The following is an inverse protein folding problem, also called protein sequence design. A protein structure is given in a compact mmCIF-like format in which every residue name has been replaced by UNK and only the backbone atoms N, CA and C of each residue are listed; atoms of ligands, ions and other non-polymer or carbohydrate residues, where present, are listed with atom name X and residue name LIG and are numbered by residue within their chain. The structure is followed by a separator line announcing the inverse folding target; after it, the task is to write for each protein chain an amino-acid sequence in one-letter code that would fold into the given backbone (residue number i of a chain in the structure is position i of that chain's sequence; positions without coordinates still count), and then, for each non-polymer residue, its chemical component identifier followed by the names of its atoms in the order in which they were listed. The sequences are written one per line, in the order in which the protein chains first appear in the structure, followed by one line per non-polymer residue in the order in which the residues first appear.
data_IF_888446130290
#
_entry.id   IF_888446130290
#
_cell.length_a   1.000
_cell.length_b   1.000
_cell.length_c   1.000
_cell.angle_alpha   90.00
_cell.angle_beta   90.00
_cell.angle_gamma   90.00
#
_symmetry.space_group_name_H-M   'P 1'
#
loop_
_entity.id
_entity.type
_entity.pdbx_description
1 polymer ?
#
# COMPACT_ATOMS: atom_id res chain seq x y z
N UNK A 1 5.89 10.49 -6.42
CA UNK A 1 6.29 11.29 -5.29
C UNK A 1 5.53 12.32 -5.50
N UNK A 2 4.81 13.36 -5.78
CA UNK A 2 4.17 14.61 -5.22
C UNK A 2 2.70 13.84 -5.21
N UNK A 3 2.40 12.69 -4.93
CA UNK A 3 0.91 12.44 -4.56
C UNK A 3 0.96 11.84 -3.00
N UNK A 4 2.22 11.39 -3.05
CA UNK A 4 2.16 10.70 -1.41
C UNK A 4 3.14 12.23 -0.27
N UNK A 5 3.04 13.21 -0.97
CA UNK A 5 3.40 14.46 -0.41
C UNK A 5 2.04 14.88 0.17
N UNK A 6 1.50 15.16 -1.00
CA UNK A 6 0.03 15.82 -0.94
C UNK A 6 -0.44 14.97 0.47
N UNK A 7 -0.73 14.28 0.48
CA UNK A 7 -1.41 12.88 1.04
C UNK A 7 -0.93 13.30 2.49
N UNK A 8 0.51 13.17 2.87
CA UNK A 8 0.90 13.44 3.81
C UNK A 8 1.10 14.79 4.34
N UNK A 9 1.22 15.35 3.73
CA UNK A 9 0.47 16.89 4.24
C UNK A 9 -0.77 17.19 5.21
N UNK A 10 -1.94 16.53 4.15
CA UNK A 10 -3.62 16.35 4.97
C UNK A 10 -3.31 15.76 6.33
N UNK A 11 -2.59 14.57 6.47
CA UNK A 11 -2.49 14.20 7.57
C UNK A 11 -1.32 14.78 8.46
N UNK A 12 -0.24 15.24 8.25
CA UNK A 12 0.33 16.27 9.14
C UNK A 12 -0.67 18.00 9.81
N UNK A 13 -1.39 18.33 9.04
CA UNK A 13 -2.40 19.41 8.93
C UNK A 13 -3.43 18.97 10.40
N UNK A 14 -4.14 17.71 10.26
CA UNK A 14 -4.90 17.29 10.55
C UNK A 14 -4.43 16.49 12.28
N UNK A 15 -3.74 15.64 12.33
CA UNK A 15 -3.09 15.02 13.22
C UNK A 15 -1.59 14.95 13.55
N UNK A 16 -0.99 16.04 13.25
CA UNK A 16 0.35 16.40 14.23
C UNK A 16 0.66 16.60 15.36
N UNK A 17 -0.37 16.56 16.17
CA UNK A 17 -0.46 17.19 17.77
C UNK A 17 -0.57 15.41 18.40
N UNK A 18 -0.51 14.44 17.64
CA UNK A 18 -0.85 13.03 18.18
C UNK A 18 -0.37 12.37 17.30
N UNK A 19 1.05 11.42 17.68
CA UNK A 19 1.55 10.80 17.11
C UNK A 19 0.75 9.69 16.96
N UNK A 20 0.43 9.15 17.76
CA UNK A 20 -0.94 7.75 17.22
C UNK A 20 -1.47 7.80 15.85
N UNK A 21 -2.15 8.88 15.75
CA UNK A 21 -3.63 9.68 15.15
C UNK A 21 -2.51 9.38 13.76
N UNK A 22 -1.24 10.66 14.13
CA UNK A 22 -0.84 11.03 12.94
C UNK A 22 0.16 9.25 11.98
N UNK A 23 0.61 8.52 12.73
CA UNK A 23 1.20 7.43 12.11
C UNK A 23 0.79 6.05 11.85
N UNK A 24 -1.16 6.15 12.39
CA UNK A 24 -2.14 5.47 11.71
C UNK A 24 -2.41 6.09 10.25
N UNK A 25 -3.11 7.59 10.09
CA UNK A 25 -3.25 7.93 9.05
C UNK A 25 -2.08 8.63 8.25
N UNK A 26 -0.41 8.21 8.40
CA UNK A 26 -0.22 8.03 7.47
C UNK A 26 0.24 6.81 6.84
N UNK A 27 0.21 5.66 7.31
CA UNK A 27 -0.18 4.29 6.73
C UNK A 27 -0.67 4.17 6.10
N UNK A 28 -2.07 4.72 6.15
CA UNK A 28 -3.50 4.78 5.59
C UNK A 28 -3.33 5.68 4.60
N UNK A 29 -2.95 6.44 4.46
CA UNK A 29 -2.03 7.55 3.23
C UNK A 29 -1.08 6.85 2.05
N UNK A 30 0.09 6.53 2.95
CA UNK A 30 0.75 5.28 2.08
C UNK A 30 0.44 4.52 1.64
N UNK A 31 -0.75 3.57 1.93
CA UNK A 31 -1.38 1.60 1.59
C UNK A 31 -1.84 2.46 0.25
N UNK A 32 -2.24 3.64 -0.31
CA UNK A 32 -2.90 3.84 -1.06
C UNK A 32 -2.15 3.95 -2.68
N UNK A 33 -0.69 4.18 -1.97
CA UNK A 33 -0.24 4.53 -3.32
C UNK A 33 0.41 2.85 -3.69
N UNK A 34 0.43 2.85 -5.11
CA UNK A 34 0.74 1.84 -6.33
C UNK A 34 1.73 2.25 -7.05
N UNK A 35 2.41 1.06 -7.62
CA UNK A 35 2.91 1.41 -9.25
C UNK A 35 3.70 0.12 -9.68
N UNK A 36 3.74 0.26 -10.81
CA UNK A 36 4.23 -1.18 -11.61
C UNK A 36 4.86 0.04 -12.33
N UNK A 37 6.53 -0.87 -12.39
CA UNK A 37 7.42 -0.68 -13.34
C UNK A 37 7.74 -2.25 -13.95
N UNK A 38 8.19 -2.30 -15.52
CA UNK A 38 8.97 -3.53 -15.91
C UNK A 38 10.50 -3.72 -15.95
N UNK A 39 10.89 -2.29 -15.23
CA UNK A 39 12.60 -2.74 -14.99
C UNK A 39 12.66 -2.24 -13.24
N UNK A 40 13.44 -3.33 -12.69
CA UNK A 40 13.71 -4.19 -11.38
C UNK A 40 14.60 -2.45 -10.40
N UNK A 41 15.05 -1.95 -11.19
CA UNK A 41 16.08 -0.73 -10.87
C UNK A 41 14.61 0.70 -10.11
N UNK A 42 14.22 0.70 -11.72
CA UNK A 42 12.81 1.52 -11.34
C UNK A 42 12.53 1.52 -10.09
N UNK A 43 11.76 0.63 -9.47
CA UNK A 43 10.94 -0.08 -9.19
C UNK A 43 11.26 -0.11 -7.67
N UNK A 44 13.07 -0.55 -7.37
CA UNK A 44 13.66 -0.17 -5.72
C UNK A 44 14.25 1.23 -5.93
N UNK A 45 14.28 2.13 -7.04
CA UNK A 45 14.52 3.61 -6.71
C UNK A 45 13.38 3.98 -6.37
N UNK A 46 12.07 3.77 -6.62
CA UNK A 46 10.91 4.21 -6.49
C UNK A 46 10.54 3.97 -5.10
N UNK A 47 10.78 3.06 -4.42
CA UNK A 47 10.35 2.41 -3.46
C UNK A 47 11.27 3.13 -2.30
N UNK A 48 12.58 3.52 -2.68
CA UNK A 48 13.61 4.31 -1.76
C UNK A 48 13.41 5.97 -1.58
N UNK A 49 12.97 6.28 -2.56
CA UNK A 49 12.31 7.71 -2.96
C UNK A 49 11.25 7.74 -2.32
N UNK A 50 10.43 6.57 -2.03
CA UNK A 50 8.98 7.23 -1.44
C UNK A 50 9.39 6.92 0.00
N UNK A 51 9.96 6.29 0.61
CA UNK A 51 10.43 5.55 2.21
C UNK A 51 11.20 7.27 2.61
N UNK A 52 12.04 7.57 1.60
CA UNK A 52 12.88 8.85 1.94
C UNK A 52 12.07 9.97 2.15
N UNK A 53 10.92 10.15 1.71
CA UNK A 53 10.11 10.64 1.63
C UNK A 53 9.40 10.66 3.02
N UNK A 54 8.42 9.33 3.00
CA UNK A 54 7.72 9.24 4.24
C UNK A 54 8.52 9.28 5.75
N UNK A 55 10.04 9.43 5.49
CA UNK A 55 10.81 9.30 6.84
C UNK A 55 11.21 10.38 7.10
N UNK A 56 11.27 11.18 6.29
CA UNK A 56 11.72 12.81 6.48
C UNK A 56 10.61 13.53 6.91
N UNK A 57 9.35 13.64 6.65
CA UNK A 57 8.32 13.91 7.22
C UNK A 57 7.93 13.80 8.30
N UNK A 58 7.80 12.39 8.78
CA UNK A 58 7.88 11.69 9.66
C UNK A 58 8.86 12.34 11.36
N UNK A 59 10.00 12.33 10.78
CA UNK A 59 11.50 12.89 11.80
C UNK A 59 11.20 13.88 11.52
N UNK A 60 10.81 15.15 10.91
CA UNK A 60 10.45 16.48 11.09
C UNK A 60 9.69 16.82 12.14
N UNK A 61 8.45 15.90 11.97
CA UNK A 61 7.16 16.03 13.27
C UNK A 61 7.48 15.41 14.99
N UNK A 62 8.09 14.29 14.34
CA UNK A 62 8.37 14.04 15.75
C UNK A 62 10.49 13.55 16.20
N UNK A 63 11.09 13.98 16.73
CA UNK A 63 12.33 13.73 17.34
C UNK A 63 12.85 13.42 18.06
N UNK A 64 11.98 12.70 19.08
CA UNK A 64 12.71 12.42 20.32
C UNK A 64 11.71 11.06 21.12
N UNK A 65 10.08 10.46 20.34
CA UNK A 65 10.14 8.79 19.93
C UNK A 65 9.83 8.15 19.04
N UNK A 66 10.72 8.46 17.76
CA UNK A 66 10.71 7.67 16.90
C UNK A 66 10.31 6.29 16.89
N UNK A 67 9.48 5.93 16.27
CA UNK A 67 9.02 4.39 16.42
C UNK A 67 9.50 3.26 15.17
N UNK A 68 10.73 2.60 15.24
CA UNK A 68 10.92 1.81 13.86
C UNK A 68 10.41 1.16 13.64
N UNK A 69 9.01 0.55 14.01
CA UNK A 69 8.31 -0.69 13.29
C UNK A 69 7.27 0.05 12.62
N UNK A 70 7.10 1.46 12.77
CA UNK A 70 6.51 2.76 11.77
C UNK A 70 6.85 2.61 10.23
N UNK A 71 8.40 2.95 10.73
CA UNK A 71 9.27 2.73 9.24
C UNK A 71 9.11 1.67 8.66
N UNK A 72 9.34 0.27 9.33
CA UNK A 72 9.47 -1.40 8.80
C UNK A 72 7.82 -0.58 8.34
N UNK A 73 6.73 -1.03 8.65
CA UNK A 73 5.72 -1.00 8.13
C UNK A 73 5.34 -0.24 7.00
N UNK A 74 5.68 1.18 7.08
CA UNK A 74 5.72 1.84 5.73
C UNK A 74 6.97 1.03 4.42
N UNK A 75 7.78 0.62 4.81
CA UNK A 75 8.67 -0.37 3.82
C UNK A 75 8.03 -0.94 3.17
N UNK A 76 7.73 -2.30 4.27
CA UNK A 76 7.11 -3.68 3.59
C UNK A 76 5.73 -3.35 2.94
N UNK A 77 4.84 -1.87 3.65
CA UNK A 77 3.65 -1.63 2.26
C UNK A 77 4.45 -1.34 1.19
N UNK A 78 5.55 -0.29 1.07
CA UNK A 78 5.65 -0.25 -0.11
C UNK A 78 6.51 -1.25 -1.20
N UNK A 79 7.24 -2.19 -0.68
CA UNK A 79 7.12 -3.51 -1.30
C UNK A 79 6.44 -4.33 -1.61
N UNK A 80 5.15 -4.09 -1.35
CA UNK A 80 3.99 -5.01 -1.88
C UNK A 80 2.93 -4.36 -2.56
N UNK A 81 3.09 -2.75 -2.73
CA UNK A 81 2.37 -2.09 -3.69
C UNK A 81 3.12 -1.22 -4.90
N UNK A 82 4.75 -0.81 -4.74
CA UNK A 82 5.21 -1.11 -5.93
C UNK A 82 6.15 -2.45 -6.42
N UNK A 83 5.88 -2.50 -7.49
CA UNK A 83 5.75 -4.57 -8.25
C UNK A 83 7.02 -4.25 -9.13
N UNK A 84 7.34 -4.95 -9.43
CA UNK A 84 7.56 -5.48 -10.81
C UNK A 84 7.18 -6.31 -11.93
N UNK A 85 6.87 -5.61 -12.45
CA UNK A 85 5.80 -6.18 -13.69
C UNK A 85 5.90 -5.70 -15.32
N UNK A 86 4.91 -6.50 -15.94
CA UNK A 86 4.72 -5.74 -17.31
C UNK A 86 2.85 -5.80 -17.12
N UNK A 87 2.93 -4.04 -17.07
CA UNK A 87 1.45 -3.94 -16.98
C UNK A 87 0.61 -4.37 -18.52
N UNK A 88 1.32 -4.81 -19.34
CA UNK A 88 0.63 -5.28 -20.73
C UNK A 88 0.18 -6.42 -20.79
N UNK A 89 1.27 -7.37 -19.96
CA UNK A 89 0.35 -8.57 -19.88
C UNK A 89 0.20 -9.25 -18.60
N UNK A 90 0.48 -8.10 -17.77
CA UNK A 90 0.09 -8.01 -16.04
C UNK A 90 0.25 -9.34 -15.62
N UNK A 91 2.26 -9.85 -15.82
CA UNK A 91 2.58 -10.68 -15.27
C UNK A 91 4.20 -9.93 -15.07
N UNK A 92 5.42 -11.00 -14.15
CA UNK A 92 6.73 -10.56 -14.59
C UNK A 92 7.48 -10.20 -16.02
N UNK A 93 8.09 -10.30 -15.74
CA UNK A 93 9.18 -9.76 -17.53
C UNK A 93 9.65 -11.06 -17.40
N UNK A 94 10.34 -11.56 -16.17
CA UNK A 94 11.08 -12.76 -16.62
C UNK A 94 10.53 -14.22 -17.34
N UNK A 95 11.26 -15.08 -17.50
CA UNK A 95 10.56 -16.49 -17.88
C UNK A 95 9.54 -17.46 -17.00
N UNK A 96 9.44 -16.90 -15.94
CA UNK A 96 8.18 -17.64 -14.86
C UNK A 96 7.05 -16.98 -15.60
N UNK A 97 7.23 -15.45 -15.64
CA UNK A 97 5.85 -15.11 -16.20
C UNK A 97 4.89 -14.58 -15.19
N UNK A 98 5.03 -14.45 -14.12
CA UNK A 98 3.94 -14.90 -12.79
C UNK A 98 2.72 -13.77 -12.89
N UNK A 99 1.89 -13.58 -12.97
CA UNK A 99 0.68 -12.60 -12.28
C UNK A 99 1.33 -11.68 -11.62
N UNK A 100 0.80 -10.43 -11.23
CA UNK A 100 1.19 -9.52 -10.49
C UNK A 100 0.24 -9.50 -9.40
N UNK A 101 0.47 -9.53 -8.44
CA UNK A 101 -0.15 -9.63 -7.39
C UNK A 101 -0.67 -8.12 -6.09
N UNK A 102 -1.47 -7.55 -5.96
CA UNK A 102 -1.55 -6.12 -5.56
C UNK A 102 -1.91 -6.46 -4.07
N UNK A 103 -1.44 -6.47 -2.98
CA UNK A 103 -1.95 -6.09 -1.32
C UNK A 103 -3.15 -4.76 -1.44
N UNK A 104 -4.26 -4.89 -1.53
CA UNK A 104 -5.30 -4.15 -1.00
C UNK A 104 -5.05 -4.01 0.65
N UNK A 105 -5.11 -3.07 1.25
CA UNK A 105 -5.09 -2.43 2.21
C UNK A 105 -6.24 -1.99 3.14
N UNK A 106 -6.90 -1.96 3.89
CA UNK A 106 -8.03 -2.02 4.17
C UNK A 106 -8.19 -1.35 5.88
N UNK A 107 -8.74 0.06 5.90
CA UNK A 107 -8.73 0.60 7.59
C UNK A 107 -9.75 0.10 7.77
N UNK A 108 -9.57 -0.51 9.40
CA UNK A 108 -10.99 -1.35 9.96
C UNK A 108 -11.53 -0.92 10.92
N UNK A 109 -10.42 -0.80 11.86
CA UNK A 109 -11.77 -0.04 13.41
C UNK A 109 -9.95 0.23 14.17
N UNK A 110 -9.89 1.31 14.87
CA UNK A 110 -9.11 1.98 15.87
C UNK A 110 -7.38 1.65 14.95
N UNK A 111 -6.23 1.06 15.43
CA UNK A 111 -4.72 0.44 14.94
C UNK A 111 -5.27 -0.24 14.13
N UNK A 112 -5.96 -1.12 13.32
CA UNK A 112 -6.21 -2.65 12.75
C UNK A 112 -6.33 -2.27 11.34
N UNK A 113 -5.41 -3.26 10.70
CA UNK A 113 -5.80 -2.89 9.27
C UNK A 113 -6.02 -4.20 8.55
N UNK A 114 -6.60 -4.26 7.77
CA UNK A 114 -6.61 -5.85 6.66
C UNK A 114 -5.92 -5.65 5.86
N UNK A 115 -4.99 -6.90 4.98
CA UNK A 115 -4.66 -6.70 3.63
C UNK A 115 -5.25 -8.24 3.10
N UNK A 116 -5.41 -7.70 1.89
CA UNK A 116 -5.75 -9.08 0.66
C UNK A 116 -5.55 -8.92 -0.21
N UNK A 117 -4.69 -10.07 -0.82
CA UNK A 117 -3.95 -10.09 -2.53
C UNK A 117 -4.72 -10.07 -3.48
N UNK A 118 -4.55 -9.58 -4.47
CA UNK A 118 -5.37 -9.55 -5.47
C UNK A 118 -4.56 -9.54 -6.96
N UNK A 119 -4.57 -10.46 -8.01
CA UNK A 119 -4.62 -10.13 -9.20
C UNK A 119 -4.33 -8.95 -10.01
N UNK A 120 -3.47 -8.98 -10.40
CA UNK A 120 -4.07 -7.52 -11.62
C UNK A 120 -4.94 -7.75 -12.31
N UNK A 121 -5.16 -8.95 -13.14
CA UNK A 121 -6.07 -9.87 -13.78
C UNK A 121 -7.07 -9.46 -13.53
N UNK A 122 -7.19 -9.95 -12.53
CA UNK A 122 -8.66 -10.02 -11.22
C UNK A 122 -9.45 -8.49 -11.32
N UNK A 123 -8.27 -7.49 -10.92
CA UNK A 123 -8.79 -5.98 -10.56
C UNK A 123 -9.43 -5.57 -11.78
N UNK A 124 -8.78 -5.90 -12.76
CA UNK A 124 -9.06 -5.48 -14.70
C UNK A 124 -10.22 -5.45 -14.90
N UNK A 125 -10.83 -7.34 -14.90
CA UNK A 125 -11.61 -7.75 -15.30
C UNK A 125 -12.92 -7.36 -14.30
N UNK A 126 -12.85 -6.68 -12.96
CA UNK A 126 -14.18 -6.03 -12.17
C UNK A 126 -14.23 -5.23 -12.44
N UNK A 127 -13.39 -4.35 -13.50
CA UNK A 127 -14.31 -2.59 -14.03
C UNK A 127 -15.15 -3.09 -14.97
N UNK A 128 -16.49 -2.50 -14.67
CA UNK A 128 -17.25 -2.39 -15.68
C UNK A 128 -16.68 -1.45 -17.38
N UNK A 129 -16.95 -1.96 -18.23
CA UNK A 129 -16.44 -0.66 -19.38
C UNK A 129 -16.93 0.17 -19.57
N UNK A 130 -18.42 0.49 -18.63
CA UNK A 130 -18.90 1.55 -18.70
C UNK A 130 -19.33 2.18 -16.78
N UNK A 131 -18.32 2.22 -16.01
CA UNK A 131 -18.19 2.66 -14.68
C UNK A 131 -19.16 2.16 -13.75
N UNK A 132 -17.69 1.60 -12.75
CA UNK A 132 -17.48 1.70 -11.28
C UNK A 132 -16.04 1.60 -10.90
N UNK A 133 -16.40 2.25 -9.69
CA UNK A 133 -14.55 1.95 -8.71
C UNK A 133 -15.11 0.51 -8.12
N UNK A 134 -13.80 0.01 -7.92
CA UNK A 134 -13.38 -0.68 -6.34
C UNK A 134 -13.79 -0.15 -5.67
N UNK A 135 -13.87 1.07 -5.19
CA UNK A 135 -13.82 2.61 -4.24
C UNK A 135 -15.34 3.07 -4.53
N UNK A 136 -16.40 2.43 -4.76
CA UNK A 136 -17.71 3.24 -4.52
C UNK A 136 -18.61 2.22 -3.98
N UNK A 137 -18.80 3.69 -2.99
CA UNK A 137 -19.57 3.31 -1.72
C UNK A 137 -21.27 3.10 -1.66
N UNK A 138 -21.75 2.69 -3.04
CA UNK A 138 -23.17 2.85 -3.97
C UNK A 138 -23.57 1.38 -3.90
N UNK A 139 -24.02 0.77 -3.48
CA UNK A 139 -25.78 0.26 -3.16
C UNK A 139 -26.01 -1.22 -4.12
N UNK A 140 -25.32 -0.79 -5.30
CA UNK A 140 -25.67 -1.60 -7.06
C UNK A 140 -24.12 -2.80 -6.88
N UNK A 141 -24.62 -3.97 -7.46
CA UNK A 141 -23.96 -5.29 -7.73
C UNK A 141 -22.85 -4.84 -8.07
N UNK A 142 -21.69 -4.59 -7.25
CA UNK A 142 -20.12 -4.54 -7.83
C UNK A 142 -19.79 -5.89 -7.94
N UNK A 143 -19.08 -5.98 -8.90
CA UNK A 143 -18.50 -7.51 -9.27
C UNK A 143 -17.11 -7.16 -8.40
N UNK A 144 -17.40 -7.48 -7.31
CA UNK A 144 -16.63 -8.17 -5.94
C UNK A 144 -15.01 -9.16 -6.29
N UNK A 145 -14.11 -8.50 -6.86
CA UNK A 145 -13.22 -9.62 -7.40
C UNK A 145 -12.57 -10.55 -6.11
N UNK A 146 -12.48 -11.50 -6.31
CA UNK A 146 -11.83 -12.58 -5.23
C UNK A 146 -10.49 -12.56 -5.02
N UNK A 147 -9.75 -12.13 -3.92
CA UNK A 147 -8.67 -12.63 -3.40
C UNK A 147 -7.80 -13.57 -3.61
N UNK A 148 -6.72 -13.67 -3.68
CA UNK A 148 -5.78 -14.88 -3.97
C UNK A 148 -5.42 -15.30 -2.91
N UNK A 149 -5.28 -14.25 -1.66
CA UNK A 149 -5.08 -14.83 -0.33
C UNK A 149 -5.36 -13.60 0.53
N UNK A 150 -6.49 -14.00 1.91
CA UNK A 150 -6.58 -13.23 2.75
C UNK A 150 -6.03 -13.20 4.15
N UNK A 151 -5.56 -12.49 4.68
CA UNK A 151 -4.91 -12.20 5.70
C UNK A 151 -5.83 -11.93 7.04
N UNK A 152 -5.16 -11.94 8.45
CA UNK A 152 -5.81 -11.98 9.92
C UNK A 152 -5.58 -10.25 9.93
N UNK A 153 -6.35 -9.75 10.91
CA UNK A 153 -6.12 -8.00 11.33
C UNK A 153 -5.07 -7.88 11.83
N UNK A 154 -4.03 -6.92 11.55
CA UNK A 154 -2.99 -6.78 12.70
C UNK A 154 -2.78 -5.02 12.82
N UNK A 155 -2.36 -4.83 13.82
CA UNK A 155 -1.83 -3.58 14.05
C UNK A 155 -1.05 -2.65 13.35
N UNK A 156 -1.27 -1.47 12.65
CA UNK A 156 -0.40 -0.62 11.40
C UNK A 156 0.86 -0.78 11.76
N UNK A 157 1.21 -1.25 13.34
CA UNK A 157 2.87 -0.92 13.24
C UNK A 157 3.41 -2.08 13.43
N UNK A 158 2.83 -3.55 13.21
CA UNK A 158 2.90 -4.44 13.19
C UNK A 158 3.03 -5.08 11.45
N UNK A 159 3.17 -4.57 10.99
CA UNK A 159 2.82 -4.81 9.31
C UNK A 159 3.98 -5.53 9.06
N UNK A 160 4.06 -6.70 8.26
CA UNK A 160 5.89 -7.36 7.73
C UNK A 160 6.69 -8.07 8.92
N UNK A 161 5.65 -7.84 10.56
CA UNK A 161 6.08 -8.73 11.31
C UNK A 161 5.96 -10.31 11.20
N UNK A 162 5.17 -10.43 10.42
CA UNK A 162 4.41 -12.00 10.38
C UNK A 162 4.10 -12.83 9.29
N UNK A 163 4.53 -11.69 8.26
CA UNK A 163 4.90 -12.81 7.34
C UNK A 163 5.81 -13.13 7.03
N UNK A 164 6.01 -14.49 7.56
CA UNK A 164 7.15 -15.39 7.23
C UNK A 164 7.93 -15.82 5.95
N UNK A 165 8.63 -15.45 5.53
CA UNK A 165 9.27 -15.81 3.84
C UNK A 165 8.55 -17.06 3.71
N UNK A 166 7.56 -17.10 2.82
CA UNK A 166 6.82 -18.09 1.89
C UNK A 166 6.85 -17.38 1.00
N UNK A 167 8.37 -17.80 0.08
CA UNK A 167 8.81 -17.55 -1.47
C UNK A 167 9.49 -19.11 -1.35
#
# INVERSE_FOLDING_TARGET
MRSLKRKLKVVESRYSKNQLEYERYSIIALSSIYGVDILTDNVQTCRDRLLGVFTHVYLSNFKKDIKHDFLNSAEYILSKNILWGDALTLKTPDEDQEPIIFAEWSAVNGSLIKRRDYTLANLLQSQPIDGLNLFSDLGDKAFIPTPVKDYPLIHFLKIGQNDSNDL
#
